data_IF_014313742627
#
_entry.id   IF_014313742627
#
_cell.length_a   1.000
_cell.length_b   1.000
_cell.length_c   1.000
_cell.angle_alpha   90.00
_cell.angle_beta   90.00
_cell.angle_gamma   90.00
#
_symmetry.space_group_name_H-M   'P 1'
#
loop_
_entity.id
_entity.type
_entity.pdbx_description
1 polymer ?
#
# COMPACT_ATOMS: atom_id res chain seq x y z
N UNK A 1 1.84 19.06 66.10
CA UNK A 1 1.50 20.48 65.59
C UNK A 1 0.56 20.30 64.34
N UNK A 2 -0.61 20.84 63.98
CA UNK A 2 -1.33 21.27 62.65
C UNK A 2 -1.68 20.05 61.78
N UNK A 3 -2.84 19.53 61.37
CA UNK A 3 -4.34 20.29 61.20
C UNK A 3 -4.39 20.68 59.42
N UNK A 4 -5.71 20.42 59.09
CA UNK A 4 -6.24 20.18 57.91
C UNK A 4 -6.35 18.34 57.50
N UNK A 5 -7.49 18.08 57.29
CA UNK A 5 -8.67 18.03 56.25
C UNK A 5 -9.87 17.88 56.69
N UNK A 6 -10.67 18.61 55.57
CA UNK A 6 -12.09 18.48 55.84
C UNK A 6 -13.20 17.55 55.73
N UNK A 7 -14.39 17.65 56.29
CA UNK A 7 -15.39 16.95 55.67
C UNK A 7 -16.36 17.15 54.80
N UNK A 8 -17.50 15.83 54.58
CA UNK A 8 -18.17 15.86 54.26
C UNK A 8 -18.63 16.05 52.49
N UNK A 9 -19.11 15.06 51.29
CA UNK A 9 -20.18 14.16 51.90
C UNK A 9 -20.88 14.19 50.67
N UNK A 10 -22.44 13.29 50.52
CA UNK A 10 -23.17 13.00 49.39
C UNK A 10 -23.14 12.25 48.28
N UNK A 11 -23.35 10.83 47.72
CA UNK A 11 -24.44 10.34 47.69
C UNK A 11 -25.24 10.57 46.75
N UNK A 12 -25.37 9.97 45.40
CA UNK A 12 -25.98 8.49 45.50
C UNK A 12 -26.95 8.56 44.18
N UNK A 13 -27.43 7.56 43.58
CA UNK A 13 -27.04 5.89 43.07
C UNK A 13 -27.81 5.19 41.86
N UNK A 14 -27.72 4.81 41.09
CA UNK A 14 -27.93 4.30 40.03
C UNK A 14 -29.38 3.78 39.64
N UNK A 15 -30.04 3.69 38.35
CA UNK A 15 -31.08 3.83 37.88
C UNK A 15 -31.47 2.28 36.89
N UNK A 16 -32.84 1.66 37.24
CA UNK A 16 -33.28 0.53 36.68
C UNK A 16 -33.03 -0.24 37.13
N UNK A 17 -34.76 -1.43 36.70
CA UNK A 17 -35.98 -1.29 36.20
C UNK A 17 -36.25 -2.07 37.15
N UNK A 18 -38.17 -1.99 37.26
CA UNK A 18 -39.12 -3.06 36.76
C UNK A 18 -40.38 -2.71 36.65
N UNK A 19 -41.19 -3.21 35.91
CA UNK A 19 -42.33 -3.36 34.67
C UNK A 19 -43.46 -2.66 36.11
N UNK A 20 -44.44 -2.67 35.55
CA UNK A 20 -45.88 -2.50 36.16
C UNK A 20 -46.95 -2.59 34.79
N UNK A 21 -47.63 -3.35 34.66
CA UNK A 21 -48.74 -3.87 33.94
C UNK A 21 -50.40 -3.26 33.54
N UNK A 22 -50.96 -3.81 32.87
CA UNK A 22 -52.38 -3.21 32.60
C UNK A 22 -52.87 -2.03 31.90
N UNK A 23 -54.29 -2.01 31.14
CA UNK A 23 -55.33 -3.09 31.04
C UNK A 23 -55.52 -2.25 29.41
N UNK A 24 -56.66 -3.84 29.06
CA UNK A 24 -57.95 -4.26 28.10
C UNK A 24 -58.25 -3.15 27.00
N UNK A 25 -58.86 -3.54 26.53
CA UNK A 25 -59.49 -3.17 25.66
C UNK A 25 -60.15 -3.76 24.23
N UNK A 26 -61.16 -4.68 24.23
CA UNK A 26 -62.03 -5.13 23.30
C UNK A 26 -62.48 -4.92 22.04
N UNK A 27 -62.94 -4.97 20.74
CA UNK A 27 -63.33 -4.82 19.70
C UNK A 27 -63.27 -5.56 18.38
N UNK A 28 -63.86 -6.10 17.51
CA UNK A 28 -63.82 -7.18 16.30
C UNK A 28 -63.96 -6.80 15.22
N UNK A 29 -63.74 -7.56 13.94
CA UNK A 29 -62.90 -6.48 12.57
C UNK A 29 -64.43 -6.29 11.36
N UNK A 30 -63.88 -6.03 10.36
CA UNK A 30 -63.91 -6.08 8.98
C UNK A 30 -64.96 -4.85 8.49
N UNK A 31 -63.79 -4.52 7.37
CA UNK A 31 -64.59 -4.16 6.18
C UNK A 31 -63.58 -3.34 4.98
N UNK A 32 -63.31 -4.36 4.35
CA UNK A 32 -62.40 -3.77 2.64
C UNK A 32 -63.00 -2.69 1.91
N UNK A 33 -61.93 -2.19 1.32
CA UNK A 33 -62.12 -2.48 -0.28
C UNK A 33 -60.64 -2.43 -0.78
N UNK A 34 -60.70 -3.48 -1.53
CA UNK A 34 -59.82 -3.48 -2.87
C UNK A 34 -59.43 -1.82 -3.39
N UNK A 35 -57.89 -1.84 -3.69
CA UNK A 35 -57.26 -0.20 -4.04
C UNK A 35 -56.40 -1.25 -4.76
N UNK A 36 -56.16 -1.13 -5.84
CA UNK A 36 -54.72 -1.14 -6.95
C UNK A 36 -53.84 -0.46 -6.64
N UNK A 37 -52.61 -0.51 -6.60
CA UNK A 37 -51.36 -0.51 -7.01
C UNK A 37 -50.52 -1.52 -7.06
N UNK A 38 -50.09 -2.30 -7.67
CA UNK A 38 -48.37 -2.83 -7.75
C UNK A 38 -47.37 -1.92 -8.07
N UNK A 39 -46.81 -1.48 -7.05
CA UNK A 39 -45.62 -1.04 -7.41
C UNK A 39 -44.68 -1.84 -7.49
N UNK A 40 -43.71 -1.74 -7.77
CA UNK A 40 -42.08 -2.95 -7.62
C UNK A 40 -41.76 -2.67 -6.73
N UNK A 41 -41.60 -3.77 -5.50
CA UNK A 41 -40.79 -3.67 -4.30
C UNK A 41 -39.45 -3.87 -5.08
N UNK A 42 -38.53 -3.09 -5.00
CA UNK A 42 -37.25 -3.27 -4.85
C UNK A 42 -36.35 -3.56 -3.99
N UNK A 43 -36.41 -4.85 -4.16
CA UNK A 43 -35.37 -5.95 -3.29
C UNK A 43 -34.61 -4.64 -2.46
N UNK A 44 -35.12 -4.75 -1.28
CA UNK A 44 -33.56 -3.89 -0.27
C UNK A 44 -33.07 -5.31 -0.28
N UNK A 45 -32.12 -5.40 -1.12
CA UNK A 45 -30.82 -6.12 -0.71
C UNK A 45 -29.94 -5.66 0.58
N UNK A 46 -30.50 -6.43 1.41
CA UNK A 46 -30.00 -6.25 2.52
C UNK A 46 -28.72 -7.31 2.77
N UNK A 47 -27.41 -6.81 2.37
CA UNK A 47 -26.26 -6.97 2.32
C UNK A 47 -25.99 -6.99 3.57
N UNK A 48 -26.66 -8.88 4.16
CA UNK A 48 -26.24 -9.10 5.70
C UNK A 48 -24.59 -9.30 5.52
N UNK A 49 -23.83 -8.86 6.38
CA UNK A 49 -22.86 -8.86 6.49
C UNK A 49 -22.29 -10.09 6.41
N UNK A 50 -21.31 -10.38 5.55
CA UNK A 50 -20.20 -11.49 5.65
C UNK A 50 -18.95 -10.23 6.30
N UNK A 51 -18.66 -10.73 7.32
CA UNK A 51 -16.98 -10.11 7.39
C UNK A 51 -16.27 -10.00 5.81
N UNK A 52 -16.19 -8.66 5.87
CA UNK A 52 -15.17 -8.88 4.53
C UNK A 52 -13.85 -9.68 5.06
N UNK A 53 -13.66 -9.96 4.30
CA UNK A 53 -12.23 -10.36 3.83
C UNK A 53 -11.78 -9.08 3.82
N UNK A 54 -10.81 -8.53 4.63
CA UNK A 54 -10.52 -7.50 4.06
C UNK A 54 -9.43 -6.93 2.91
N UNK A 55 -9.78 -6.71 2.24
CA UNK A 55 -9.31 -6.77 0.72
C UNK A 55 -8.17 -5.80 0.50
N UNK A 56 -7.04 -6.47 1.05
CA UNK A 56 -5.95 -5.42 1.25
C UNK A 56 -5.44 -4.95 -0.24
N UNK A 57 -5.16 -3.47 0.18
CA UNK A 57 -5.10 -2.21 -0.22
C UNK A 57 -4.58 -2.60 -1.76
N UNK A 58 -4.86 -2.62 -2.71
CA UNK A 58 -3.97 -3.05 -4.61
C UNK A 58 -2.15 -2.14 -4.23
N UNK A 59 -2.79 -0.92 -3.99
CA UNK A 59 -1.54 -0.18 -3.82
C UNK A 59 -0.18 -0.84 -2.91
N UNK A 60 -0.89 -0.74 -1.74
CA UNK A 60 0.33 -1.48 -0.73
C UNK A 60 0.51 -2.90 -1.07
N UNK A 61 0.09 -3.76 -1.74
CA UNK A 61 0.41 -5.00 -2.19
C UNK A 61 0.91 -4.82 -3.45
N UNK A 62 0.90 -3.68 -4.36
CA UNK A 62 1.95 -3.69 -5.47
C UNK A 62 3.31 -3.17 -4.72
N UNK A 63 3.76 -2.23 -3.55
CA UNK A 63 4.69 -1.99 -2.99
C UNK A 63 5.11 -3.01 -2.26
N UNK A 64 4.33 -3.85 -1.69
CA UNK A 64 4.67 -5.03 -1.27
C UNK A 64 5.64 -6.02 -2.37
N UNK A 65 5.11 -6.32 -3.45
CA UNK A 65 5.67 -6.73 -4.13
C UNK A 65 6.67 -6.49 -4.76
N UNK A 66 7.03 -5.63 -5.16
CA UNK A 66 8.36 -4.63 -5.82
C UNK A 66 9.47 -4.81 -4.57
N UNK A 67 8.97 -4.34 -3.56
CA UNK A 67 10.67 -4.90 -2.57
C UNK A 67 10.62 -6.47 -2.24
N UNK A 68 9.65 -6.87 -2.55
CA UNK A 68 9.87 -8.86 -2.08
C UNK A 68 10.80 -9.13 -3.28
N UNK A 69 10.76 -8.37 -5.05
CA UNK A 69 11.32 -8.94 -5.88
C UNK A 69 12.81 -8.08 -5.85
N UNK A 70 12.92 -6.85 -5.33
CA UNK A 70 14.38 -6.30 -5.14
C UNK A 70 15.12 -7.09 -3.55
N UNK A 71 14.36 -7.49 -3.33
CA UNK A 71 14.69 -8.49 -1.83
C UNK A 71 15.47 -9.71 -2.10
N UNK A 72 14.65 -10.20 -3.27
CA UNK A 72 14.96 -11.76 -3.34
C UNK A 72 15.59 -12.32 -4.26
N UNK A 73 14.99 -11.43 -5.49
CA UNK A 73 15.62 -11.27 -6.88
C UNK A 73 16.17 -9.90 -7.55
N UNK A 74 17.62 -9.96 -6.43
CA UNK A 74 18.00 -8.48 -7.02
C UNK A 74 18.80 -8.43 -8.31
N UNK A 75 19.08 -9.42 -9.03
CA UNK A 75 19.81 -9.54 -10.31
C UNK A 75 18.32 -9.00 -11.11
N UNK A 76 16.98 -9.22 -11.23
CA UNK A 76 15.98 -8.82 -11.64
C UNK A 76 15.79 -7.58 -11.39
N UNK A 77 15.48 -7.11 -10.36
CA UNK A 77 15.07 -6.06 -10.19
C UNK A 77 15.93 -4.77 -10.63
N UNK A 78 17.79 -5.57 -10.59
CA UNK A 78 18.53 -4.12 -11.18
C UNK A 78 18.52 -4.08 -12.54
N UNK A 79 18.58 -5.44 -13.04
CA UNK A 79 17.81 -5.30 -14.66
C UNK A 79 16.48 -4.48 -15.08
N UNK A 80 15.94 -5.03 -14.12
CA UNK A 80 14.25 -4.00 -14.30
C UNK A 80 14.29 -2.12 -14.00
N UNK A 81 15.82 -2.26 -13.31
CA UNK A 81 15.89 -0.47 -13.40
C UNK A 81 15.33 -0.07 -12.08
N UNK A 82 15.39 -0.80 -10.99
CA UNK A 82 14.66 -0.42 -9.84
C UNK A 82 15.53 0.64 -8.76
N UNK A 83 17.03 0.90 -9.44
CA UNK A 83 17.66 1.88 -8.22
C UNK A 83 17.23 3.16 -9.33
N UNK A 84 16.58 3.51 -10.26
CA UNK A 84 15.95 4.81 -10.61
C UNK A 84 14.67 5.37 -10.25
N UNK A 85 13.97 4.15 -9.05
CA UNK A 85 13.15 5.02 -8.38
C UNK A 85 13.04 6.01 -7.62
N UNK A 86 12.28 6.93 -7.65
CA UNK A 86 12.22 7.61 -6.75
C UNK A 86 11.99 7.41 -5.05
N UNK A 87 12.90 8.38 -4.06
CA UNK A 87 12.49 7.99 -2.76
C UNK A 87 11.40 8.20 -2.63
N UNK A 88 10.80 8.94 -2.98
CA UNK A 88 9.06 8.79 -2.58
C UNK A 88 8.09 7.77 -3.20
N UNK A 89 8.36 6.79 -3.91
CA UNK A 89 7.57 6.06 -5.38
C UNK A 89 7.34 5.10 -3.76
N UNK A 90 7.16 4.83 -2.54
CA UNK A 90 6.41 4.13 -2.00
C UNK A 90 5.83 4.78 -0.57
N UNK A 91 4.25 4.85 -0.55
CA UNK A 91 3.58 4.99 0.16
C UNK A 91 3.45 5.16 1.43
N UNK A 92 3.46 3.63 1.54
CA UNK A 92 3.75 3.07 3.03
C UNK A 92 4.66 3.26 4.08
N UNK A 93 4.56 3.77 4.69
CA UNK A 93 5.97 4.35 5.55
C UNK A 93 7.21 2.86 6.13
N UNK A 94 6.37 1.97 6.21
CA UNK A 94 7.17 0.59 6.41
C UNK A 94 8.26 0.63 4.89
N UNK A 95 7.71 0.58 3.70
CA UNK A 95 7.78 -0.11 2.62
C UNK A 95 8.64 1.31 2.64
N UNK A 96 8.42 2.31 2.85
CA UNK A 96 9.73 3.48 2.36
C UNK A 96 10.53 3.28 3.17
N UNK A 97 10.95 3.04 4.49
CA UNK A 97 11.95 2.56 5.33
C UNK A 97 12.80 1.60 4.81
N UNK A 98 12.57 0.47 4.17
CA UNK A 98 12.48 -0.35 3.40
C UNK A 98 13.61 -0.40 1.89
N UNK A 99 12.90 0.85 1.25
CA UNK A 99 13.27 1.17 0.24
C UNK A 99 14.84 2.09 0.52
N UNK A 100 14.53 2.85 1.42
CA UNK A 100 15.76 4.26 1.90
C UNK A 100 16.61 3.05 2.48
N UNK A 101 16.63 1.51 3.25
CA UNK A 101 17.74 0.50 3.77
C UNK A 101 18.09 0.32 2.65
N UNK A 102 17.88 -0.14 1.56
CA UNK A 102 18.11 -0.63 0.21
C UNK A 102 18.74 0.52 -0.42
N UNK A 103 18.36 1.95 -0.56
CA UNK A 103 19.18 2.45 -1.08
C UNK A 103 20.80 3.36 -0.22
N UNK A 104 20.19 2.79 1.23
CA UNK A 104 21.75 3.29 1.81
C UNK A 104 22.64 2.28 2.13
N UNK A 105 22.55 0.81 1.58
CA UNK A 105 23.12 -0.37 1.02
C UNK A 105 23.67 0.07 -0.07
N UNK A 106 23.70 0.72 -1.05
CA UNK A 106 24.21 0.98 -2.12
C UNK A 106 23.39 0.54 -3.37
N UNK A 107 21.74 0.30 -3.39
CA UNK A 107 21.30 -0.38 -4.28
C UNK A 107 21.72 -1.33 -5.22
N UNK A 108 20.88 -1.96 -6.14
CA UNK A 108 20.96 -3.17 -6.56
C UNK A 108 22.23 -3.15 -7.78
N UNK A 109 22.40 -1.90 -8.27
CA UNK A 109 24.04 -1.83 -8.35
C UNK A 109 25.40 -2.39 -7.89
N UNK A 110 25.08 -1.94 -6.18
CA UNK A 110 26.00 -2.88 -5.52
C UNK A 110 26.24 -3.86 -5.41
N UNK A 111 25.07 -4.58 -5.52
CA UNK A 111 24.93 -6.20 -5.89
C UNK A 111 25.23 -6.47 -7.02
N UNK A 112 25.20 -6.37 -8.17
CA UNK A 112 25.76 -6.51 -9.24
C UNK A 112 27.38 -6.27 -9.44
N UNK A 113 28.27 -5.56 -8.59
CA UNK A 113 29.52 -5.31 -8.14
C UNK A 113 29.66 -6.20 -7.78
N UNK A 114 28.76 -6.80 -6.66
CA UNK A 114 29.22 -7.68 -5.45
C UNK A 114 29.53 -9.25 -6.23
N UNK A 115 28.56 -9.31 -7.37
CA UNK A 115 28.85 -10.96 -7.70
C UNK A 115 29.62 -10.77 -9.09
N UNK A 116 30.04 -9.40 -9.66
CA UNK A 116 31.03 -9.45 -10.63
C UNK A 116 32.39 -9.69 -9.80
N UNK A 117 32.72 -9.16 -8.52
CA UNK A 117 34.06 -9.16 -7.55
C UNK A 117 33.95 -10.93 -7.39
N UNK A 118 32.80 -11.33 -6.82
CA UNK A 118 32.98 -12.81 -6.06
C UNK A 118 33.03 -13.37 -7.43
N UNK A 119 32.50 -13.55 -8.30
CA UNK A 119 32.49 -14.20 -10.16
C UNK A 119 34.37 -14.50 -10.02
N UNK A 120 35.02 -13.20 -10.11
CA UNK A 120 36.22 -13.08 -10.42
C UNK A 120 37.40 -13.43 -9.41
N UNK A 121 37.05 -13.75 -8.10
CA UNK A 121 37.44 -14.40 -7.04
C UNK A 121 37.62 -16.23 -6.73
N UNK A 122 36.21 -16.75 -7.01
CA UNK A 122 35.68 -18.11 -6.49
C UNK A 122 35.62 -18.58 -7.95
N UNK A 123 36.00 -20.06 -7.35
CA UNK A 123 35.45 -20.78 -8.61
C UNK A 123 33.76 -20.85 -8.89
N UNK A 124 33.44 -19.42 -9.95
CA UNK A 124 32.15 -19.18 -10.28
C UNK A 124 30.37 -20.00 -9.96
N UNK A 125 30.49 -20.78 -9.43
CA UNK A 125 29.15 -21.63 -9.07
C UNK A 125 28.97 -20.71 -7.56
N UNK A 126 29.71 -20.59 -7.03
CA UNK A 126 28.70 -19.68 -6.14
C UNK A 126 28.37 -18.36 -5.53
N UNK A 127 29.37 -17.76 -6.66
CA UNK A 127 29.27 -16.13 -6.49
C UNK A 127 27.95 -15.63 -6.15
N UNK A 128 27.01 -15.92 -6.92
CA UNK A 128 25.21 -15.45 -7.03
C UNK A 128 24.63 -15.73 -5.65
N UNK A 129 25.07 -16.98 -5.03
CA UNK A 129 24.61 -17.69 -3.73
C UNK A 129 25.32 -16.68 -2.53
N UNK A 130 26.66 -16.03 -2.65
CA UNK A 130 27.30 -15.61 -1.85
C UNK A 130 27.14 -13.98 -2.12
N UNK A 131 26.75 -13.78 -3.10
CA UNK A 131 26.40 -12.49 -3.14
C UNK A 131 24.51 -11.90 -3.01
N UNK A 132 23.78 -12.96 -2.73
CA UNK A 132 22.68 -13.07 -2.21
C UNK A 132 22.58 -12.98 -0.88
N UNK A 133 23.15 -13.44 -0.32
CA UNK A 133 23.76 -14.12 1.15
C UNK A 133 23.96 -12.22 1.82
N UNK A 134 25.16 -11.60 0.58
CA UNK A 134 25.75 -10.75 1.68
C UNK A 134 24.39 -9.27 1.34
N UNK A 135 23.89 -9.63 0.29
CA UNK A 135 22.86 -8.27 0.07
C UNK A 135 21.52 -8.62 1.30
N UNK A 136 21.16 -9.56 0.91
CA UNK A 136 20.09 -9.53 2.66
C UNK A 136 21.09 -9.14 3.59
N UNK A 137 21.91 -9.31 4.29
CA UNK A 137 22.74 -8.90 5.58
C UNK A 137 22.75 -7.30 5.23
N UNK A 138 23.44 -6.78 4.40
CA UNK A 138 23.80 -5.53 3.60
C UNK A 138 22.46 -4.21 4.29
N UNK A 139 21.05 -4.57 3.76
CA UNK A 139 20.31 -4.21 3.34
C UNK A 139 19.47 -4.28 5.04
N UNK A 140 19.91 -5.03 5.45
CA UNK A 140 19.43 -5.35 7.37
C UNK A 140 19.64 -4.53 7.72
N UNK A 141 21.59 -4.09 7.82
CA UNK A 141 22.48 -3.39 8.33
C UNK A 141 22.01 -1.89 8.56
N UNK A 142 21.39 -1.62 7.11
CA UNK A 142 21.40 -0.32 6.91
C UNK A 142 19.74 -0.04 7.21
N UNK A 143 19.08 -0.64 7.61
CA UNK A 143 17.96 -0.43 8.43
C UNK A 143 17.75 0.14 9.50
N UNK A 144 16.66 1.92 10.01
CA UNK A 144 16.43 2.28 10.55
C UNK A 144 15.16 1.84 11.56
N UNK A 145 15.50 1.77 13.08
CA UNK A 145 13.97 1.17 13.51
C UNK A 145 13.79 0.41 13.48
N UNK A 146 12.32 -0.24 13.53
CA UNK A 146 11.95 -1.25 13.35
C UNK A 146 12.18 -1.92 11.54
N UNK A 147 12.32 -1.30 11.11
CA UNK A 147 12.54 -1.55 9.31
C UNK A 147 12.84 -3.21 9.19
N UNK A 148 13.76 -3.43 10.22
CA UNK A 148 15.00 -4.93 9.26
C UNK A 148 13.61 -6.13 10.13
N UNK A 149 12.38 -6.06 10.44
CA UNK A 149 11.73 -6.89 10.58
C UNK A 149 10.86 -6.86 9.68
N UNK A 150 10.23 -5.84 8.91
CA UNK A 150 9.98 -5.85 7.43
C UNK A 150 10.45 -6.38 6.55
N UNK A 151 11.99 -5.83 6.41
CA UNK A 151 13.15 -6.75 5.24
C UNK A 151 12.90 -8.21 5.86
N UNK A 152 13.07 -8.26 6.79
CA UNK A 152 13.31 -10.31 7.33
C UNK A 152 11.83 -10.86 6.37
N UNK A 153 10.37 -10.30 7.11
CA UNK A 153 9.78 -10.67 6.50
C UNK A 153 9.24 -10.92 4.76
N UNK A 154 9.59 -9.60 4.16
CA UNK A 154 9.54 -9.32 2.47
C UNK A 154 10.49 -10.43 1.98
N UNK A 155 11.90 -10.65 2.90
CA UNK A 155 12.90 -11.64 2.20
C UNK A 155 12.54 -13.17 2.28
N UNK A 156 11.69 -13.59 2.68
CA UNK A 156 10.73 -15.03 2.51
C UNK A 156 9.74 -15.30 2.62
N UNK A 157 9.20 -14.43 2.10
CA UNK A 157 7.72 -14.46 1.43
C UNK A 157 7.89 -14.82 0.60
N UNK A 158 6.59 -15.75 0.04
CA UNK A 158 6.26 -16.72 -1.43
C UNK A 158 5.79 -15.48 -2.57
N UNK A 159 7.04 -15.82 -3.12
CA UNK A 159 6.99 -14.65 -4.77
C UNK A 159 5.40 -15.49 -5.52
N UNK A 160 4.62 -14.38 -6.19
CA UNK A 160 3.54 -15.44 -7.01
C UNK A 160 4.03 -15.97 -8.24
N UNK A 161 5.23 -15.60 -8.65
CA UNK A 161 6.18 -16.51 -9.58
C UNK A 161 7.60 -16.95 -9.39
N UNK A 162 7.54 -18.48 -9.37
CA UNK A 162 8.98 -19.02 -9.01
C UNK A 162 9.58 -20.02 -9.94
N UNK A 163 9.08 -19.67 -11.36
CA UNK A 163 9.36 -20.49 -12.58
C UNK A 163 10.91 -19.46 -13.17
N UNK A 164 12.12 -20.23 -13.28
CA UNK A 164 13.22 -19.17 -13.58
C UNK A 164 12.89 -18.59 -14.50
N UNK A 165 12.47 -19.05 -15.59
CA UNK A 165 12.35 -18.94 -17.00
C UNK A 165 11.34 -17.12 -17.15
N UNK A 166 10.69 -17.16 -15.83
CA UNK A 166 9.21 -16.50 -15.88
C UNK A 166 9.79 -15.12 -14.65
N UNK A 167 10.62 -15.13 -14.41
CA UNK A 167 11.19 -14.42 -13.20
C UNK A 167 11.53 -13.24 -13.27
N UNK A 168 11.95 -12.75 -14.52
CA UNK A 168 12.43 -11.69 -15.43
C UNK A 168 11.19 -10.70 -15.46
N UNK A 169 10.13 -11.52 -16.40
CA UNK A 169 9.16 -10.62 -16.81
C UNK A 169 8.40 -10.62 -15.41
N UNK A 170 8.28 -11.26 -14.37
CA UNK A 170 7.28 -10.96 -13.50
C UNK A 170 7.70 -9.88 -12.65
N UNK A 171 9.14 -9.60 -12.61
CA UNK A 171 9.99 -8.58 -12.24
C UNK A 171 9.76 -7.61 -12.71
N UNK A 172 10.11 -7.14 -14.18
CA UNK A 172 10.00 -6.14 -14.72
C UNK A 172 8.33 -5.58 -14.67
N UNK A 173 7.18 -6.43 -14.32
CA UNK A 173 5.94 -6.37 -14.69
C UNK A 173 5.64 -5.58 -13.75
N UNK A 174 5.93 -5.81 -12.50
CA UNK A 174 5.40 -5.22 -10.59
C UNK A 174 6.21 -4.00 -10.74
N UNK A 175 7.62 -3.91 -11.22
CA UNK A 175 8.31 -2.76 -11.15
C UNK A 175 7.69 -1.63 -12.43
N UNK A 176 7.43 -2.00 -13.34
CA UNK A 176 6.61 -1.37 -14.33
C UNK A 176 4.99 -0.76 -14.06
N UNK A 177 4.46 -1.85 -13.22
CA UNK A 177 2.94 -1.82 -12.73
C UNK A 177 3.17 -0.10 -11.42
N UNK A 178 4.30 -0.32 -10.44
CA UNK A 178 4.37 0.33 -9.71
C UNK A 178 5.33 2.00 -10.24
N UNK A 179 5.71 2.14 -11.66
CA UNK A 179 6.01 3.31 -11.99
C UNK A 179 5.17 3.95 -12.34
N UNK A 180 4.08 3.48 -13.08
CA UNK A 180 2.96 3.82 -13.89
C UNK A 180 2.31 4.00 -13.23
N UNK A 181 1.69 3.35 -11.63
CA UNK A 181 1.15 4.06 -10.63
C UNK A 181 1.58 5.53 -10.24
N UNK A 182 2.97 5.48 -9.90
CA UNK A 182 3.39 6.54 -9.94
C UNK A 182 3.40 8.01 -10.61
N UNK A 183 3.44 7.51 -11.67
CA UNK A 183 3.11 8.83 -12.77
C UNK A 183 1.02 9.08 -12.89
N UNK A 184 0.50 8.21 -12.28
CA UNK A 184 -1.10 8.21 -12.36
C UNK A 184 -0.92 9.40 -11.34
N UNK A 185 -0.44 9.53 -10.28
CA UNK A 185 -0.52 10.58 -8.64
C UNK A 185 0.28 11.70 -9.63
N UNK A 186 1.57 12.06 -9.82
CA UNK A 186 2.14 13.13 -10.30
C UNK A 186 0.99 13.78 -11.36
N UNK A 187 0.50 12.82 -12.28
CA UNK A 187 -0.57 13.67 -13.25
C UNK A 187 -1.15 13.94 -12.83
N UNK A 188 -2.22 13.62 -11.91
CA UNK A 188 -2.97 13.87 -11.61
C UNK A 188 -3.14 15.28 -10.61
N UNK A 189 -1.56 15.33 -9.71
CA UNK A 189 -1.22 16.69 -8.68
C UNK A 189 -1.02 17.76 -10.12
N UNK A 190 -0.25 17.36 -10.93
CA UNK A 190 0.18 18.04 -12.30
C UNK A 190 -1.00 18.84 -12.65
N UNK A 191 -2.55 17.96 -13.02
CA UNK A 191 -3.66 18.57 -13.54
C UNK A 191 -4.04 19.39 -12.66
N UNK A 192 -4.32 18.47 -11.36
CA UNK A 192 -5.03 19.86 -9.71
C UNK A 192 -4.21 21.43 -10.23
N UNK A 193 -3.14 21.41 -10.23
CA UNK A 193 -2.40 22.81 -10.38
C UNK A 193 -2.50 23.44 -11.75
N UNK A 194 -2.52 22.88 -12.99
CA UNK A 194 -2.91 23.28 -13.84
C UNK A 194 -4.41 23.97 -13.41
N UNK A 195 -5.19 23.44 -13.70
CA UNK A 195 -6.77 23.81 -13.19
C UNK A 195 -7.01 24.84 -12.73
N UNK A 196 -6.03 24.87 -11.22
CA UNK A 196 -6.21 26.33 -10.15
C UNK A 196 -5.48 27.41 -11.09
N UNK A 197 -4.17 27.46 -11.81
CA UNK A 197 -3.59 28.68 -12.46
C UNK A 197 -4.25 29.11 -13.53
N UNK A 198 -3.86 30.75 -13.69
CA UNK A 198 -4.73 31.75 -14.64
C UNK A 198 -3.93 31.19 -15.98
N UNK A 199 -4.35 30.95 -16.98
CA UNK A 199 -4.05 30.99 -18.47
C UNK A 199 -3.31 31.99 -19.02
N UNK A 200 -3.35 32.95 -18.32
CA UNK A 200 -2.36 34.36 -18.75
C UNK A 200 -0.86 34.53 -17.83
N UNK A 201 -0.75 33.62 -17.04
CA UNK A 201 0.38 33.35 -16.36
C UNK A 201 1.62 32.89 -17.43
N UNK A 202 2.94 33.48 -17.04
CA UNK A 202 4.14 32.33 -17.43
C UNK A 202 3.97 31.00 -17.34
N UNK A 203 3.85 30.79 -16.04
CA UNK A 203 3.79 29.97 -15.36
C UNK A 203 2.99 28.82 -15.79
N UNK A 204 1.59 28.96 -16.34
CA UNK A 204 0.63 28.20 -17.12
C UNK A 204 1.27 27.23 -17.94
N UNK A 205 2.08 27.50 -18.65
CA UNK A 205 2.86 27.32 -20.04
C UNK A 205 3.61 26.24 -19.75
N UNK A 206 4.39 26.38 -18.83
CA UNK A 206 5.16 25.48 -17.85
C UNK A 206 4.55 24.35 -17.15
N UNK A 207 3.89 24.26 -16.26
CA UNK A 207 2.93 23.40 -15.70
C UNK A 207 2.38 22.46 -16.82
N UNK A 208 1.91 23.30 -17.93
CA UNK A 208 1.45 22.54 -19.34
C UNK A 208 2.31 21.41 -19.59
N UNK A 209 3.51 21.83 -20.35
CA UNK A 209 4.38 21.13 -20.91
C UNK A 209 4.92 20.12 -19.59
N UNK A 210 5.49 20.00 -18.33
CA UNK A 210 5.30 19.50 -17.83
C UNK A 210 4.37 18.19 -17.84
N UNK A 211 3.05 18.77 -17.55
CA UNK A 211 1.84 17.35 -17.89
C UNK A 211 1.72 16.30 -19.05
N UNK A 212 2.32 16.96 -20.45
CA UNK A 212 2.87 16.36 -21.57
C UNK A 212 3.80 15.13 -21.17
N UNK A 213 5.33 16.04 -20.76
CA UNK A 213 6.11 14.95 -20.40
C UNK A 213 5.64 14.21 -19.72
N UNK A 214 4.73 13.98 -18.93
CA UNK A 214 4.86 12.98 -17.87
C UNK A 214 3.60 12.15 -18.57
N UNK A 215 2.19 12.44 -19.38
CA UNK A 215 1.54 11.61 -20.24
C UNK A 215 2.01 10.55 -21.19
N UNK A 216 3.44 11.21 -21.44
CA UNK A 216 4.13 10.89 -22.98
C UNK A 216 4.74 9.82 -22.43
N UNK A 217 5.98 9.83 -21.08
CA UNK A 217 6.41 8.74 -20.48
C UNK A 217 5.33 7.91 -19.54
N UNK A 218 4.19 7.84 -19.29
CA UNK A 218 3.61 6.97 -18.84
C UNK A 218 2.79 6.07 -19.96
N UNK A 219 2.69 6.78 -21.26
CA UNK A 219 2.02 6.29 -22.62
C UNK A 219 3.21 5.23 -23.43
N UNK A 220 4.59 5.82 -23.12
CA UNK A 220 5.75 5.04 -23.74
C UNK A 220 6.01 3.85 -22.58
N UNK A 221 5.80 3.52 -21.46
CA UNK A 221 5.74 2.52 -20.51
C UNK A 221 4.34 1.56 -20.84
N UNK A 222 3.79 1.78 -21.44
CA UNK A 222 2.38 1.35 -22.01
C UNK A 222 2.50 0.20 -23.37
N UNK A 223 3.07 0.38 -24.26
CA UNK A 223 3.58 -0.15 -25.48
C UNK A 223 4.80 -1.35 -25.46
N UNK A 224 5.34 -1.48 -24.21
CA UNK A 224 6.29 -2.66 -23.99
C UNK A 224 5.54 -3.58 -22.96
#
# INVERSE_FOLDING_TARGET
MQAAERSVGRSGGPDAPDRGERAQGNGYPARRPEGRGAGPSYGRDSDSGRPGAYREDPVAKLERQVLEVVLQLPQHALGAGFDTLAPDTFTVPAYRGVHDAIRAAGGTTAYGQQVERLAAQAASADAARHAAAWWAEQVRENAVGPVAGVITELAVAPLPEDRAEALAGYAQGVLVALIRMGLTREIADVKGRLQRADPNDPGYAQIFTDLMTLENRRRALSRD
#
